data_IF_499890700272
#
_entry.id   IF_499890700272
#
_cell.length_a   1.000
_cell.length_b   1.000
_cell.length_c   1.000
_cell.angle_alpha   90.00
_cell.angle_beta   90.00
_cell.angle_gamma   90.00
#
_symmetry.space_group_name_H-M   'P 1'
#
loop_
_entity.id
_entity.type
_entity.pdbx_description
1 polymer ?
#
# COMPACT_ATOMS: atom_id res chain seq x y z
N UNK A 1 8.78 -12.51 -15.94
CA UNK A 1 9.07 -12.52 -14.29
C UNK A 1 7.89 -12.18 -13.47
N UNK A 2 7.65 -12.86 -12.97
CA UNK A 2 6.71 -12.64 -12.30
C UNK A 2 6.72 -11.68 -10.97
N UNK A 3 5.19 -10.47 -11.33
CA UNK A 3 5.72 -9.47 -10.16
C UNK A 3 4.34 -9.72 -9.24
N UNK A 4 4.40 -9.25 -8.24
CA UNK A 4 3.09 -9.53 -7.27
C UNK A 4 2.68 -8.11 -7.03
N UNK A 5 1.47 -8.06 -7.04
CA UNK A 5 0.62 -6.63 -6.30
C UNK A 5 0.01 -6.86 -5.48
N UNK A 6 0.03 -6.20 -4.21
CA UNK A 6 -1.27 -5.83 -3.33
C UNK A 6 -2.01 -4.43 -3.39
N UNK A 7 -3.38 -4.49 -2.70
CA UNK A 7 -3.68 -3.22 -2.76
C UNK A 7 -4.54 -3.22 -1.31
N UNK A 8 -4.20 -2.49 -0.65
CA UNK A 8 -5.01 -2.00 0.76
C UNK A 8 -5.85 -1.00 0.78
N UNK A 9 -6.97 -1.33 1.24
CA UNK A 9 -8.62 0.03 1.13
C UNK A 9 -8.05 0.07 2.71
N UNK A 10 -8.53 1.53 2.53
CA UNK A 10 -8.93 1.90 3.99
C UNK A 10 -9.84 3.77 3.51
N UNK A 11 -10.45 3.50 4.88
CA UNK A 11 -11.15 4.83 5.63
C UNK A 11 -10.56 6.23 6.14
N UNK A 12 -9.79 7.10 5.77
CA UNK A 12 -8.88 7.92 6.62
C UNK A 12 -9.91 9.11 7.07
N UNK A 13 -10.18 9.22 8.54
CA UNK A 13 -11.12 10.37 8.38
C UNK A 13 -10.21 12.02 7.69
N UNK A 14 -10.73 13.07 7.76
CA UNK A 14 -9.99 14.03 7.54
C UNK A 14 -8.89 14.38 8.92
N UNK A 15 -9.84 14.40 10.06
CA UNK A 15 -8.92 14.96 11.19
C UNK A 15 -7.83 13.78 11.67
N UNK A 16 -7.29 12.57 11.41
CA UNK A 16 -6.18 11.85 10.79
C UNK A 16 -5.49 11.58 9.41
N UNK A 17 -6.04 12.79 8.49
CA UNK A 17 -4.93 12.94 7.17
C UNK A 17 -3.83 13.15 6.79
N UNK A 18 -3.53 14.54 7.89
CA UNK A 18 -2.29 14.48 7.97
C UNK A 18 -0.78 13.37 8.53
N UNK A 19 -1.37 12.64 9.49
CA UNK A 19 -0.80 11.48 10.23
C UNK A 19 -0.69 10.40 8.98
N UNK A 20 -1.65 9.97 8.36
CA UNK A 20 -1.93 9.06 7.04
C UNK A 20 -0.88 9.37 6.54
N UNK A 21 -1.09 10.73 5.93
CA UNK A 21 -0.01 11.03 4.95
C UNK A 21 1.75 11.06 4.93
N UNK A 22 2.29 11.52 6.07
CA UNK A 22 3.36 11.31 6.96
C UNK A 22 3.58 9.73 6.79
N UNK A 23 3.11 8.59 7.87
CA UNK A 23 2.91 7.23 7.54
C UNK A 23 2.98 6.89 5.80
N UNK A 24 2.56 7.18 4.83
CA UNK A 24 2.40 6.85 4.05
C UNK A 24 3.89 7.13 3.47
N UNK A 25 4.26 8.49 3.54
CA UNK A 25 5.74 8.94 3.31
C UNK A 25 7.44 7.92 3.80
N UNK A 26 6.67 7.96 5.20
CA UNK A 26 7.70 7.22 5.73
C UNK A 26 7.89 5.37 5.35
N UNK A 27 7.10 4.83 4.76
CA UNK A 27 6.30 3.62 4.54
C UNK A 27 6.88 3.73 2.52
N UNK A 28 6.92 4.60 2.26
CA UNK A 28 7.53 5.10 0.61
C UNK A 28 8.76 4.88 0.85
N UNK A 29 9.82 5.41 1.40
CA UNK A 29 10.72 5.51 1.48
C UNK A 29 11.75 3.90 2.19
N UNK A 30 10.68 3.10 3.39
CA UNK A 30 11.15 2.07 3.71
C UNK A 30 11.35 1.04 2.65
N UNK A 31 9.60 1.18 2.11
CA UNK A 31 9.75 0.08 0.59
C UNK A 31 10.58 0.20 -0.78
N UNK A 32 10.77 1.55 -0.94
CA UNK A 32 11.67 1.93 -1.84
C UNK A 32 13.60 1.49 -1.90
N UNK A 33 13.57 1.26 -0.42
CA UNK A 33 14.79 1.12 0.29
C UNK A 33 14.79 -0.52 -0.10
N UNK A 34 14.28 -1.29 -0.19
CA UNK A 34 13.95 -3.22 -0.38
C UNK A 34 13.65 -3.57 -1.86
N UNK A 35 13.39 -2.25 -2.57
CA UNK A 35 13.11 -2.42 -4.11
C UNK A 35 11.55 -2.44 -4.67
N UNK A 36 11.29 -2.32 -3.62
CA UNK A 36 9.85 -2.45 -3.70
C UNK A 36 8.62 -0.89 -3.98
N UNK A 37 7.64 -0.86 -5.16
CA UNK A 37 7.30 0.52 -5.41
C UNK A 37 5.94 1.13 -4.68
N UNK A 38 5.22 1.37 -3.96
CA UNK A 38 4.51 2.29 -2.93
C UNK A 38 3.71 3.31 -4.00
N UNK A 39 2.57 2.97 -3.88
CA UNK A 39 1.61 4.50 -4.29
C UNK A 39 0.20 4.31 -3.29
N UNK A 40 -0.28 5.63 -3.15
CA UNK A 40 -1.40 6.10 -2.21
C UNK A 40 -1.89 6.81 -3.21
N UNK A 41 -3.42 6.84 -3.33
CA UNK A 41 -4.45 7.41 -4.41
C UNK A 41 -5.89 7.33 -2.88
N UNK A 42 -6.32 8.79 -3.47
CA UNK A 42 -7.38 8.82 -2.64
C UNK A 42 -8.91 9.11 -3.92
N UNK A 43 -10.04 8.45 -3.60
CA UNK A 43 -10.93 8.75 -4.54
C UNK A 43 -11.49 10.02 -4.80
N UNK A 44 -11.98 10.46 -5.87
CA UNK A 44 -12.29 11.85 -6.68
C UNK A 44 -13.58 12.14 -5.58
N UNK A 45 -14.40 10.71 -6.36
CA UNK A 45 -15.95 10.61 -5.59
C UNK A 45 -16.30 10.87 -3.87
N UNK A 46 -15.20 10.20 -3.25
CA UNK A 46 -15.32 9.99 -1.83
C UNK A 46 -13.91 10.13 -1.29
N UNK A 47 -13.78 11.46 -0.52
CA UNK A 47 -12.81 12.14 0.01
C UNK A 47 -12.48 11.01 1.40
N UNK A 48 -11.75 10.47 1.65
CA UNK A 48 -10.83 9.69 2.76
C UNK A 48 -11.10 8.33 2.44
N UNK A 49 -11.84 7.95 0.87
CA UNK A 49 -11.47 6.69 0.63
C UNK A 49 -10.44 6.32 0.12
N UNK A 50 -9.35 5.56 0.66
CA UNK A 50 -7.75 6.10 0.43
C UNK A 50 -7.66 3.83 -0.19
N UNK A 51 -6.85 4.36 -1.62
CA UNK A 51 -6.14 2.97 -1.85
C UNK A 51 -4.48 3.08 -1.82
N UNK A 52 -3.62 1.76 -1.42
CA UNK A 52 -2.53 1.94 -1.60
C UNK A 52 -2.43 0.94 -2.44
N UNK A 53 -1.65 1.34 -3.26
CA UNK A 53 -0.88 -0.03 -4.07
C UNK A 53 0.53 -0.33 -3.46
N UNK A 54 0.67 -2.05 -3.92
CA UNK A 54 2.41 -2.07 -3.20
C UNK A 54 2.64 -3.36 -4.57
N UNK A 55 4.00 -2.85 -5.11
CA UNK A 55 4.45 -3.59 -6.25
C UNK A 55 5.82 -4.00 -5.92
N UNK A 56 5.83 -5.17 -5.82
CA UNK A 56 7.05 -5.80 -5.80
C UNK A 56 7.48 -7.00 -6.69
N UNK A 57 8.85 -7.32 -7.27
CA UNK A 57 9.50 -8.06 -8.41
C UNK A 57 9.28 -9.52 -8.13
N UNK A 58 8.53 -9.99 -7.14
CA UNK A 58 7.70 -11.39 -6.42
C UNK A 58 7.38 -11.56 -5.96
N UNK A 59 7.00 -11.96 -5.06
CA UNK A 59 5.86 -12.60 -4.03
C UNK A 59 6.55 -12.76 -2.47
N UNK A 60 7.84 -13.14 -2.35
CA UNK A 60 8.76 -13.45 -1.44
C UNK A 60 9.02 -11.36 -0.69
N UNK A 61 9.23 -10.97 -1.73
CA UNK A 61 9.49 -9.63 -1.50
C UNK A 61 8.22 -8.79 -1.12
N UNK A 62 7.25 -9.19 -1.60
CA UNK A 62 5.40 -8.89 -1.35
C UNK A 62 5.65 -9.11 0.43
N UNK A 63 5.55 -10.38 0.49
CA UNK A 63 5.80 -10.70 2.10
C UNK A 63 6.44 -9.66 3.09
N UNK A 64 7.82 -9.49 2.44
CA UNK A 64 8.38 -8.60 3.42
C UNK A 64 7.82 -6.97 3.35
N UNK A 65 7.53 -6.60 2.41
CA UNK A 65 6.54 -4.86 2.37
C UNK A 65 5.43 -5.13 3.31
N UNK A 66 4.96 -6.23 3.58
CA UNK A 66 4.13 -6.80 4.12
C UNK A 66 4.07 -6.37 6.11
N UNK A 67 5.26 -6.80 6.19
CA UNK A 67 6.01 -6.20 7.33
C UNK A 67 6.79 -5.36 7.51
N UNK A 68 6.75 -4.36 7.18
CA UNK A 68 6.89 -3.06 6.95
C UNK A 68 5.87 -2.40 6.74
N UNK A 69 4.55 -2.50 6.29
CA UNK A 69 3.39 -1.78 6.73
C UNK A 69 2.70 -1.93 7.70
N UNK A 70 2.55 -3.16 7.93
CA UNK A 70 1.32 -3.64 9.31
C UNK A 70 0.18 -3.50 8.52
N UNK A 71 -0.87 -4.25 9.13
CA UNK A 71 -2.49 -4.08 8.75
C UNK A 71 -2.62 -3.70 10.53
N UNK A 72 -3.72 -2.41 10.17
CA UNK A 72 -4.32 -2.11 11.36
C UNK A 72 -5.80 -2.35 10.99
N UNK A 73 -6.31 -2.77 12.28
CA UNK A 73 -7.44 -2.32 11.77
C UNK A 73 -8.70 -1.94 11.24
N UNK A 74 -9.60 -2.23 10.24
CA UNK A 74 -9.97 -1.39 9.20
C UNK A 74 -9.47 -1.17 7.70
N UNK A 75 -8.19 -1.74 8.23
CA UNK A 75 -7.92 -2.28 6.54
C UNK A 75 -8.08 -2.98 5.70
N UNK A 76 -8.63 -2.83 4.35
CA UNK A 76 -9.00 -4.36 3.81
C UNK A 76 -7.86 -4.28 2.70
N UNK A 77 -7.34 -5.71 2.66
CA UNK A 77 -6.50 -6.04 1.68
C UNK A 77 -6.88 -6.83 1.00
N UNK A 78 -6.47 -6.93 0.00
CA UNK A 78 -6.88 -7.75 -1.70
C UNK A 78 -5.00 -7.97 -2.37
N UNK A 79 -5.12 -8.77 -2.33
CA UNK A 79 -4.14 -9.61 -3.28
C UNK A 79 -4.26 -9.88 -4.72
N UNK A 80 -4.09 -9.54 -5.55
CA UNK A 80 -3.28 -9.52 -6.72
C UNK A 80 -2.46 -10.46 -7.11
N UNK A 81 -2.96 -11.74 -7.25
CA UNK A 81 -1.90 -12.73 -7.56
C UNK A 81 -1.46 -12.44 -9.08
N UNK A 82 0.03 -12.79 -9.50
CA UNK A 82 0.38 -12.31 -10.59
C UNK A 82 -0.34 -11.94 -11.63
N UNK A 83 0.76 -10.73 -11.86
CA UNK A 83 0.69 -10.39 -13.02
C UNK A 83 1.29 -10.49 -14.07
N UNK A 84 1.34 -11.74 -14.85
CA UNK A 84 1.44 -12.15 -16.33
C UNK A 84 1.43 -10.39 -17.48
N UNK A 85 3.28 -10.00 -17.17
CA UNK A 85 3.57 -8.85 -18.17
C UNK A 85 3.68 -10.03 -19.45
#
# INVERSE_FOLDING_TARGET
>A
MARALAELWSTVPEAARAEFLARARAREGALKAIGVYYWVFERSDAPGEVVQYIEAKDPALLEQARAIIGTRGGERELLLHQLEL
#
